data_IF_130798956627
#
_entry.id   IF_130798956627
#
_cell.length_a   1.000
_cell.length_b   1.000
_cell.length_c   1.000
_cell.angle_alpha   90.00
_cell.angle_beta   90.00
_cell.angle_gamma   90.00
#
_symmetry.space_group_name_H-M   'P 1'
#
loop_
_entity.id
_entity.type
_entity.pdbx_description
1 polymer ?
#
# COMPACT_ATOMS: atom_id res chain seq x y z
N UNK A 1 33.09 -8.85 2.85
CA UNK A 1 31.69 -8.68 3.42
C UNK A 1 31.27 -7.46 2.25
N UNK A 2 30.36 -7.60 1.47
CA UNK A 2 30.22 -6.19 1.07
C UNK A 2 29.17 -4.94 1.53
N UNK A 3 29.51 -3.87 1.86
CA UNK A 3 28.42 -2.92 3.06
C UNK A 3 26.94 -3.30 2.97
N UNK A 4 26.04 -3.55 3.72
CA UNK A 4 24.30 -3.69 3.27
C UNK A 4 24.03 -2.27 2.63
N UNK A 5 23.35 -2.63 1.80
CA UNK A 5 23.33 -1.92 0.44
C UNK A 5 21.76 -0.82 1.41
N UNK A 6 22.49 0.64 1.88
CA UNK A 6 21.96 1.78 2.48
C UNK A 6 20.88 2.40 1.34
N UNK A 7 19.44 2.95 1.57
CA UNK A 7 18.70 3.36 0.91
C UNK A 7 18.48 4.73 1.67
N UNK A 8 18.78 5.47 0.80
CA UNK A 8 18.37 7.29 1.21
C UNK A 8 17.01 7.83 0.26
N UNK A 9 16.30 8.03 1.13
CA UNK A 9 15.03 8.44 0.38
C UNK A 9 15.00 9.97 0.18
N UNK A 10 15.20 10.51 -1.37
CA UNK A 10 15.43 11.70 -1.43
C UNK A 10 14.58 13.07 -0.71
N UNK A 11 14.51 13.75 -0.47
CA UNK A 11 13.63 14.70 -0.31
C UNK A 11 12.49 15.03 -1.50
N UNK A 12 11.04 14.98 -1.14
CA UNK A 12 10.01 15.59 -2.01
C UNK A 12 10.12 17.15 -2.83
N UNK A 13 10.21 17.13 -3.89
CA UNK A 13 10.11 17.87 -5.05
C UNK A 13 8.91 19.01 -4.36
N UNK A 14 8.17 18.94 -3.75
CA UNK A 14 7.14 19.42 -3.59
C UNK A 14 6.23 18.72 -2.50
N UNK A 15 5.69 19.31 -1.30
CA UNK A 15 4.46 18.51 -0.44
C UNK A 15 3.42 19.48 -0.25
N UNK A 16 1.96 19.06 0.07
CA UNK A 16 0.96 19.46 0.17
C UNK A 16 -0.08 18.72 0.89
N UNK A 17 -0.94 19.24 1.65
CA UNK A 17 -2.11 18.99 2.21
C UNK A 17 -3.13 18.20 1.80
N UNK A 18 -3.79 17.36 2.05
CA UNK A 18 -5.12 16.55 1.83
C UNK A 18 -5.94 17.00 3.34
N UNK A 19 -7.17 17.75 3.04
CA UNK A 19 -7.68 18.31 4.51
C UNK A 19 -9.22 17.04 3.90
N UNK A 20 -9.10 16.52 5.22
CA UNK A 20 -10.16 15.26 5.19
C UNK A 20 -11.73 16.47 5.89
N UNK A 21 -13.07 15.60 5.99
CA UNK A 21 -13.71 15.83 6.42
C UNK A 21 -14.02 15.82 7.91
N UNK A 22 -13.32 15.12 7.99
CA UNK A 22 -12.92 15.49 9.66
C UNK A 22 -12.08 16.19 10.40
N UNK A 23 -11.16 16.48 9.84
CA UNK A 23 -10.01 17.53 10.26
C UNK A 23 -9.00 16.73 10.17
N UNK A 24 -8.72 15.45 9.84
CA UNK A 24 -7.17 14.90 9.66
C UNK A 24 -6.57 15.12 8.33
N UNK A 25 -5.50 15.41 8.06
CA UNK A 25 -4.42 15.60 7.00
C UNK A 25 -3.72 14.15 6.46
N UNK A 26 -3.79 14.62 5.19
CA UNK A 26 -3.10 13.27 4.56
C UNK A 26 -1.47 14.50 3.92
N UNK A 27 -0.72 13.91 4.06
CA UNK A 27 0.53 14.85 3.29
C UNK A 27 1.19 13.81 2.11
N UNK A 28 0.71 15.03 0.81
CA UNK A 28 1.40 14.54 -0.25
C UNK A 28 2.65 14.38 -0.70
N UNK A 29 3.28 13.77 -1.19
CA UNK A 29 4.94 14.06 -1.52
C UNK A 29 5.13 14.06 -2.80
N UNK A 30 5.73 14.66 -3.64
CA UNK A 30 6.11 14.90 -4.82
C UNK A 30 7.30 14.33 -5.55
N UNK A 31 7.59 13.58 -5.73
CA UNK A 31 8.72 12.64 -6.29
C UNK A 31 9.23 12.80 -7.96
N UNK A 32 10.39 12.66 -8.28
CA UNK A 32 10.22 12.12 -10.05
C UNK A 32 10.14 13.29 -11.29
N UNK A 33 9.66 13.23 -11.95
CA UNK A 33 9.64 13.80 -12.98
C UNK A 33 8.37 14.33 -13.40
N UNK A 34 8.16 15.71 -12.97
CA UNK A 34 6.93 16.70 -12.63
C UNK A 34 6.12 16.66 -13.86
N UNK A 35 6.98 16.42 -15.69
CA UNK A 35 6.30 16.33 -16.69
C UNK A 35 6.16 15.11 -17.45
N UNK A 36 6.23 14.01 -16.58
CA UNK A 36 5.66 13.31 -17.11
C UNK A 36 4.77 12.50 -16.45
N UNK A 37 3.75 10.93 -17.16
CA UNK A 37 2.41 10.52 -16.30
C UNK A 37 2.47 10.68 -14.94
N UNK A 38 1.31 11.00 -14.73
CA UNK A 38 1.14 10.61 -13.06
C UNK A 38 0.84 9.11 -11.84
N UNK A 39 1.61 8.73 -11.47
CA UNK A 39 1.57 7.59 -10.35
C UNK A 39 1.31 7.69 -9.23
N UNK A 40 0.28 7.60 -8.85
CA UNK A 40 -0.33 7.91 -6.92
C UNK A 40 -0.12 6.46 -6.39
N UNK A 41 0.62 6.37 -5.47
CA UNK A 41 1.25 5.50 -4.99
C UNK A 41 1.08 5.35 -3.14
N UNK A 42 0.72 4.63 -2.67
CA UNK A 42 0.84 4.14 -0.83
C UNK A 42 0.72 2.73 -0.74
N UNK A 43 0.86 2.67 0.53
CA UNK A 43 1.52 1.32 1.24
C UNK A 43 -0.02 0.41 1.56
N UNK A 44 0.70 -0.94 2.19
CA UNK A 44 0.16 -1.51 3.10
C UNK A 44 -0.17 -1.03 4.56
N UNK A 45 -1.22 -2.11 5.24
CA UNK A 45 -1.14 -1.71 6.58
C UNK A 45 0.00 -2.06 7.57
N UNK A 46 0.47 -0.75 8.58
CA UNK A 46 1.14 -1.32 9.49
C UNK A 46 2.86 -0.45 8.61
N UNK A 47 2.40 -0.39 7.48
CA UNK A 47 3.70 0.66 6.84
C UNK A 47 3.77 1.68 6.35
N UNK A 48 4.45 2.12 5.14
CA UNK A 48 4.68 3.64 5.09
C UNK A 48 5.18 3.94 3.45
N UNK A 49 4.70 4.85 2.61
CA UNK A 49 5.16 4.75 1.79
C UNK A 49 6.41 5.03 1.27
N UNK A 50 7.31 5.52 2.68
CA UNK A 50 9.35 5.96 2.09
C UNK A 50 9.64 4.22 2.23
N UNK A 51 8.86 3.47 2.80
CA UNK A 51 9.45 2.12 2.88
C UNK A 51 9.92 1.51 1.34
N UNK A 52 8.76 1.74 0.43
CA UNK A 52 8.85 1.33 -0.78
C UNK A 52 9.68 1.96 -1.83
N UNK A 53 10.68 2.79 -1.05
CA UNK A 53 11.62 3.52 -2.07
C UNK A 53 12.56 2.48 -3.12
N UNK A 54 12.86 1.32 -2.71
CA UNK A 54 13.61 0.35 -3.77
C UNK A 54 12.50 0.18 -5.35
N UNK A 55 11.16 0.23 -4.59
CA UNK A 55 10.31 0.06 -5.90
C UNK A 55 10.01 1.37 -6.48
N UNK A 56 9.34 2.13 -5.68
CA UNK A 56 8.93 3.43 -6.65
C UNK A 56 10.01 4.43 -6.94
N UNK A 57 11.50 4.32 -6.71
CA UNK A 57 12.77 4.97 -7.17
C UNK A 57 12.93 4.53 -8.36
N UNK A 58 12.87 3.23 -8.91
CA UNK A 58 12.49 3.28 -10.11
C UNK A 58 12.08 3.64 -11.45
N UNK A 59 10.42 4.37 -10.78
CA UNK A 59 9.50 4.80 -11.94
C UNK A 59 10.24 6.48 -12.04
N UNK A 60 11.20 7.05 -11.01
CA UNK A 60 11.13 8.72 -11.01
C UNK A 60 11.17 9.23 -12.43
N UNK A 61 12.81 8.57 -12.89
CA UNK A 61 13.05 9.37 -14.28
C UNK A 61 11.92 9.65 -15.11
N UNK A 62 10.94 8.34 -15.50
CA UNK A 62 9.90 8.55 -16.12
C UNK A 62 8.91 9.34 -15.89
N UNK A 63 8.05 9.39 -14.47
CA UNK A 63 6.89 9.21 -13.80
C UNK A 63 7.22 10.51 -12.87
N UNK A 64 5.68 11.06 -12.92
CA UNK A 64 5.36 12.23 -11.71
C UNK A 64 5.19 11.19 -10.49
N UNK A 65 5.88 10.91 -9.76
CA UNK A 65 5.39 10.02 -8.55
C UNK A 65 5.04 11.23 -7.28
N UNK A 66 3.70 10.63 -7.25
CA UNK A 66 2.91 11.48 -5.74
C UNK A 66 2.80 10.36 -4.55
N UNK A 67 3.44 10.47 -3.28
CA UNK A 67 3.25 9.50 -2.35
C UNK A 67 2.52 10.25 -1.43
N UNK A 68 1.52 9.09 -0.51
CA UNK A 68 0.83 9.46 0.34
C UNK A 68 0.62 7.89 1.32
N UNK A 69 0.57 8.34 2.61
CA UNK A 69 0.36 7.45 3.50
C UNK A 69 -0.91 7.59 4.47
N UNK A 70 -1.44 6.23 4.50
CA UNK A 70 -2.92 6.37 4.74
C UNK A 70 -2.74 7.08 6.19
N UNK A 71 -3.74 6.98 6.50
CA UNK A 71 -4.54 7.94 7.83
C UNK A 71 -3.35 7.65 8.94
N UNK A 72 -2.84 7.95 10.19
CA UNK A 72 -2.00 7.66 11.04
C UNK A 72 -1.18 6.95 10.58
N UNK A 73 -0.11 6.62 9.78
CA UNK A 73 0.48 5.89 8.91
C UNK A 73 1.71 7.32 8.97
N UNK A 74 3.53 6.83 8.88
CA UNK A 74 3.99 7.45 8.39
C UNK A 74 4.27 8.70 8.80
N UNK A 75 4.29 9.70 7.56
CA UNK A 75 4.36 11.41 7.48
C UNK A 75 3.22 11.80 8.42
N UNK A 76 1.86 11.31 7.97
CA UNK A 76 0.87 11.95 8.95
C UNK A 76 0.91 11.92 10.28
N UNK A 77 0.05 12.86 10.76
CA UNK A 77 -0.42 12.96 12.31
C UNK A 77 -0.81 11.97 12.94
N UNK A 78 -0.42 11.44 14.12
CA UNK A 78 -2.06 10.48 14.63
C UNK A 78 -3.21 11.24 15.36
N UNK A 79 -4.28 10.70 14.21
CA UNK A 79 -5.33 11.09 14.78
C UNK A 79 -6.48 10.66 15.33
N UNK A 80 -7.55 10.64 15.29
CA UNK A 80 -8.77 9.43 16.03
C UNK A 80 -8.43 8.33 15.32
N UNK A 81 -8.82 7.24 16.65
CA UNK A 81 -8.96 5.61 15.86
C UNK A 81 -10.00 5.45 15.44
N UNK A 82 -11.18 5.98 16.05
CA UNK A 82 -12.36 5.64 15.43
C UNK A 82 -12.93 5.75 14.21
N UNK A 83 -11.79 6.82 13.43
CA UNK A 83 -11.46 6.99 11.80
C UNK A 83 -10.81 6.09 10.71
N UNK A 84 -10.04 5.68 11.95
CA UNK A 84 -9.26 3.76 11.63
C UNK A 84 -9.59 3.12 11.23
N UNK A 85 -10.67 3.19 9.64
CA UNK A 85 -10.80 1.26 9.21
C UNK A 85 -10.96 2.01 7.30
N UNK A 86 -11.10 0.80 6.64
CA UNK A 86 -11.10 0.43 5.34
C UNK A 86 -12.20 1.64 5.06
N UNK A 87 -12.96 1.74 5.64
CA UNK A 87 -14.43 2.47 4.65
C UNK A 87 -13.92 3.72 4.61
N UNK A 88 -13.39 4.28 5.49
CA UNK A 88 -12.82 6.08 5.90
C UNK A 88 -11.13 6.13 4.54
N UNK A 89 -10.89 5.13 4.12
CA UNK A 89 -9.42 5.25 3.53
C UNK A 89 -10.25 5.20 2.20
N UNK A 90 -11.50 4.48 1.94
CA UNK A 90 -12.30 4.40 0.59
C UNK A 90 -12.70 6.04 0.37
N UNK A 91 -13.28 6.62 1.38
CA UNK A 91 -13.49 8.16 1.27
C UNK A 91 -12.32 8.98 0.62
N UNK A 92 -11.45 8.42 1.44
CA UNK A 92 -9.65 9.68 1.43
C UNK A 92 -9.57 9.55 0.39
N UNK A 93 -9.55 8.48 -0.83
CA UNK A 93 -9.06 8.65 -2.23
C UNK A 93 -9.69 9.91 -3.33
N UNK A 94 -10.92 10.31 -2.98
CA UNK A 94 -11.66 10.97 -3.64
C UNK A 94 -11.34 12.40 -3.40
N UNK A 95 -10.78 12.81 -2.14
CA UNK A 95 -10.56 13.99 -1.15
C UNK A 95 -9.06 13.63 -1.55
N UNK A 96 -8.08 12.84 -1.75
CA UNK A 96 -6.50 12.58 -2.08
C UNK A 96 -6.26 13.41 -3.63
N UNK A 97 -7.44 12.65 -4.33
CA UNK A 97 -7.21 12.81 -5.66
C UNK A 97 -7.18 14.52 -6.04
N UNK A 98 -8.40 15.06 -5.66
CA UNK A 98 -8.99 16.52 -5.80
C UNK A 98 -7.82 17.12 -5.02
N UNK A 99 -7.00 16.79 -4.00
CA UNK A 99 -5.92 17.82 -3.76
C UNK A 99 -4.83 17.27 -4.60
N UNK A 100 -4.63 16.71 -4.97
CA UNK A 100 -3.18 16.46 -6.24
C UNK A 100 -3.46 17.27 -7.30
N UNK A 101 -4.64 17.07 -7.90
CA UNK A 101 -4.93 18.26 -8.74
C UNK A 101 -4.55 19.30 -8.43
N UNK A 102 -5.11 19.82 -7.43
CA UNK A 102 -5.00 21.31 -6.90
C UNK A 102 -3.45 22.11 -6.61
N UNK A 103 -3.03 20.88 -6.57
CA UNK A 103 -1.54 21.17 -5.50
C UNK A 103 -0.14 20.98 -7.01
N UNK A 104 -0.45 20.05 -7.60
CA UNK A 104 0.52 19.34 -8.32
C UNK A 104 -0.19 19.85 -9.74
N UNK A 105 -0.99 20.49 -10.52
CA UNK A 105 -1.49 20.42 -11.70
C UNK A 105 -2.86 19.04 -11.72
N UNK A 106 -3.57 19.79 -13.04
CA UNK A 106 -4.56 18.68 -13.55
C UNK A 106 -4.62 17.87 -14.30
N UNK A 107 -3.98 16.28 -14.15
CA UNK A 107 -3.87 15.21 -15.34
C UNK A 107 -4.05 13.78 -14.40
N UNK A 108 -4.43 13.08 -16.02
CA UNK A 108 -4.61 11.75 -15.28
C UNK A 108 -3.93 11.24 -14.23
N UNK A 109 -4.20 10.20 -13.66
CA UNK A 109 -3.57 9.93 -12.19
C UNK A 109 -3.51 8.14 -12.49
N UNK A 110 -2.71 7.58 -12.57
CA UNK A 110 -2.56 5.78 -12.43
C UNK A 110 -2.18 5.52 -10.86
N UNK A 111 -3.15 5.02 -10.22
CA UNK A 111 -3.29 4.85 -8.65
C UNK A 111 -2.45 3.37 -9.11
N UNK A 112 -1.22 3.43 -7.83
CA UNK A 112 -0.22 2.20 -7.83
C UNK A 112 -0.50 2.07 -6.51
N UNK A 113 -0.86 1.01 -5.67
CA UNK A 113 -1.38 0.82 -4.30
C UNK A 113 -1.19 -0.78 -3.92
N UNK A 114 -1.04 -1.11 -2.77
CA UNK A 114 -0.51 -1.93 -2.10
C UNK A 114 -1.73 -3.14 -1.38
N UNK A 115 -1.97 -3.98 -0.81
CA UNK A 115 -2.57 -4.13 0.11
C UNK A 115 -4.25 -3.64 0.66
N UNK A 116 -4.36 -3.29 1.76
CA UNK A 116 -5.30 -2.36 1.77
C UNK A 116 -5.91 -0.98 1.32
N UNK A 117 -4.32 0.01 0.67
CA UNK A 117 -4.56 0.83 0.05
C UNK A 117 -4.97 0.41 -1.51
N UNK A 118 -4.56 -0.96 -2.28
CA UNK A 118 -5.13 -1.28 -3.15
C UNK A 118 -6.80 -1.85 -3.20
N UNK A 119 -7.33 -2.33 -1.88
CA UNK A 119 -8.59 -2.59 -1.47
C UNK A 119 -9.67 -1.23 -1.55
N UNK A 120 -8.97 -0.47 -0.71
CA UNK A 120 -9.38 0.40 -0.41
C UNK A 120 -9.80 1.66 -1.78
N UNK A 121 -8.96 1.68 -3.10
CA UNK A 121 -8.77 1.84 -4.09
C UNK A 121 -9.78 1.59 -5.17
N UNK A 122 -9.79 0.33 -5.13
CA UNK A 122 -11.12 -0.95 -5.87
C UNK A 122 -12.38 -0.67 -5.52
N UNK A 123 -12.51 -0.48 -3.94
CA UNK A 123 -13.75 -0.04 -3.52
C UNK A 123 -14.16 1.19 -3.81
N UNK A 124 -13.34 2.03 -3.69
CA UNK A 124 -13.52 3.41 -4.30
C UNK A 124 -13.77 3.12 -5.77
N UNK A 125 -13.44 2.61 -6.87
CA UNK A 125 -13.10 2.80 -8.13
C UNK A 125 -14.55 2.16 -8.43
N UNK A 126 -15.45 0.58 -7.09
CA UNK A 126 -16.96 0.40 -8.14
C UNK A 126 -17.51 1.56 -7.71
N UNK A 127 -17.47 2.72 -7.08
CA UNK A 127 -18.58 3.81 -6.63
C UNK A 127 -17.91 4.80 -7.71
N UNK A 128 -17.14 5.64 -7.61
CA UNK A 128 -16.67 6.29 -8.46
C UNK A 128 -15.15 6.42 -8.48
N UNK A 129 -14.24 7.18 -9.65
CA UNK A 129 -13.25 6.59 -10.08
C UNK A 129 -12.44 8.03 -9.90
N UNK A 130 -11.72 8.60 -8.75
CA UNK A 130 -10.08 9.50 -8.54
C UNK A 130 -9.16 9.37 -9.60
N UNK A 131 -8.94 8.07 -10.22
CA UNK A 131 -8.46 7.79 -11.01
C UNK A 131 -8.41 7.54 -12.56
N UNK A 132 -7.26 7.20 -13.16
CA UNK A 132 -7.62 6.94 -14.52
C UNK A 132 -7.44 5.85 -14.77
N UNK A 133 -6.59 4.82 -14.16
CA UNK A 133 -6.25 3.35 -14.32
C UNK A 133 -6.05 2.98 -12.72
N UNK A 134 -5.63 2.12 -12.45
CA UNK A 134 -5.31 0.94 -11.33
C UNK A 134 -4.51 -0.09 -11.63
N UNK A 135 -3.36 0.13 -10.58
CA UNK A 135 -2.60 -1.03 -10.50
C UNK A 135 -2.47 -1.15 -9.16
N UNK A 136 -2.99 -2.37 -8.76
CA UNK A 136 -3.37 -3.17 -7.68
C UNK A 136 -2.26 -4.00 -7.24
N UNK A 137 -1.41 -4.36 -5.96
CA UNK A 137 -0.61 -5.11 -5.67
C UNK A 137 -0.69 -5.86 -4.52
N UNK A 138 -1.49 -7.27 -4.69
CA UNK A 138 -2.12 -8.32 -3.87
C UNK A 138 -3.07 -7.95 -2.46
N UNK A 139 -4.12 -7.23 -3.49
CA UNK A 139 -5.26 -6.74 -2.81
C UNK A 139 -5.87 -7.67 -2.25
N UNK A 140 -6.37 -7.65 -1.31
CA UNK A 140 -7.28 -8.81 -0.03
C UNK A 140 -8.67 -8.57 -0.70
N UNK A 141 -9.17 -9.38 -1.60
CA UNK A 141 -10.55 -9.21 -2.06
C UNK A 141 -10.85 -10.31 -2.09
N UNK A 142 -12.24 -10.90 -1.68
CA UNK A 142 -13.15 -11.83 -2.10
C UNK A 142 -14.26 -11.55 -2.44
N UNK A 143 -14.44 -11.09 -4.00
CA UNK A 143 -15.96 -10.89 -4.81
C UNK A 143 -16.48 -11.74 -4.70
N UNK A 144 -18.17 -11.35 -4.79
CA UNK A 144 -19.74 -11.76 -4.86
C UNK A 144 -19.37 -13.08 -5.84
N UNK A 145 -19.52 -14.39 -5.04
CA UNK A 145 -19.62 -15.79 -5.51
C UNK A 145 -18.32 -16.36 -5.39
N UNK A 146 -17.41 -15.69 -4.73
CA UNK A 146 -16.39 -16.80 -4.23
C UNK A 146 -16.50 -17.57 -2.98
N UNK A 147 -16.04 -18.94 -2.98
CA UNK A 147 -16.37 -20.02 -2.35
C UNK A 147 -16.15 -20.04 -0.93
N UNK A 148 -16.70 -20.85 -0.10
CA UNK A 148 -17.20 -20.68 1.17
C UNK A 148 -16.06 -20.72 1.99
N UNK A 149 -15.32 -21.69 1.33
CA UNK A 149 -14.04 -22.38 1.59
C UNK A 149 -12.64 -20.79 1.85
N UNK A 150 -12.66 -20.34 0.82
CA UNK A 150 -11.76 -19.40 0.31
C UNK A 150 -12.72 -17.98 1.30
N UNK A 151 -13.53 -17.45 1.46
CA UNK A 151 -13.93 -16.76 2.00
C UNK A 151 -13.99 -16.82 3.91
N UNK A 152 -13.56 -18.39 4.33
CA UNK A 152 -13.23 -18.71 5.84
C UNK A 152 -11.71 -18.27 5.70
N UNK A 153 -11.06 -19.08 4.86
CA UNK A 153 -9.08 -18.73 4.64
C UNK A 153 -8.97 -17.24 5.04
N UNK A 154 -9.94 -16.07 4.24
CA UNK A 154 -9.93 -14.86 4.47
C UNK A 154 -10.00 -14.82 5.31
N UNK A 155 -10.97 -14.79 6.24
CA UNK A 155 -11.53 -14.66 7.41
C UNK A 155 -10.38 -14.82 8.54
N UNK A 156 -10.00 -16.26 8.43
CA UNK A 156 -8.98 -16.42 9.29
C UNK A 156 -7.80 -16.10 9.31
N UNK A 157 -6.94 -15.76 8.32
CA UNK A 157 -5.90 -14.88 8.04
C UNK A 157 -5.82 -13.70 8.43
N UNK A 158 -6.89 -12.53 8.41
CA UNK A 158 -6.61 -11.60 8.42
C UNK A 158 -7.14 -11.59 10.29
N UNK A 159 -8.03 -11.91 10.91
CA UNK A 159 -8.32 -12.64 12.01
C UNK A 159 -7.10 -12.81 12.45
N UNK A 160 -5.90 -13.62 12.34
CA UNK A 160 -5.08 -13.85 12.58
C UNK A 160 -3.97 -12.65 12.95
N UNK A 161 -3.76 -11.58 11.54
CA UNK A 161 -3.26 -10.56 11.38
C UNK A 161 -3.44 -9.75 12.64
N UNK A 162 -4.58 -9.16 12.79
CA UNK A 162 -5.47 -8.71 13.54
C UNK A 162 -4.84 -8.89 14.92
N UNK A 163 -4.62 -10.33 15.48
CA UNK A 163 -4.62 -10.50 16.31
C UNK A 163 -3.28 -10.36 17.04
N UNK A 164 -1.86 -10.60 15.68
CA UNK A 164 -0.86 -10.58 15.99
C UNK A 164 -0.57 -9.22 15.95
N UNK A 165 -1.16 -8.11 15.09
CA UNK A 165 -1.26 -6.64 15.24
C UNK A 165 -1.22 -5.84 17.10
N UNK A 166 -1.78 -6.70 17.36
CA UNK A 166 -2.57 -6.51 19.30
C UNK A 166 -1.77 -6.34 19.88
N UNK A 167 -0.73 -8.05 19.81
CA UNK A 167 0.11 -8.61 20.68
C UNK A 167 1.72 -7.47 20.33
N UNK A 168 1.45 -7.16 19.28
CA UNK A 168 3.25 -6.46 18.90
C UNK A 168 3.10 -4.70 19.63
N UNK A 169 4.73 -5.03 19.77
CA UNK A 169 5.12 -4.25 20.37
C UNK A 169 5.33 -2.80 19.90
N UNK A 170 5.20 -1.62 20.81
CA UNK A 170 4.67 -0.33 20.36
C UNK A 170 6.07 0.44 20.24
N UNK A 171 7.20 0.27 21.05
CA UNK A 171 8.54 1.39 21.76
C UNK A 171 9.72 -0.10 21.35
N UNK A 172 10.49 1.17 21.17
CA UNK A 172 12.29 0.06 20.87
C UNK A 172 12.97 1.15 21.24
N UNK A 173 13.93 0.86 22.19
CA UNK A 173 15.18 1.52 22.37
C UNK A 173 15.93 1.98 20.80
N UNK A 174 16.01 1.53 19.91
CA UNK A 174 16.42 1.82 18.62
C UNK A 174 16.00 1.29 17.43
N UNK A 175 16.56 1.65 15.96
CA UNK A 175 16.01 1.17 15.03
C UNK A 175 16.76 -0.49 14.76
N UNK A 176 17.82 -0.53 15.19
CA UNK A 176 18.22 -2.08 15.45
C UNK A 176 17.44 -3.24 15.88
N UNK A 177 17.03 -2.88 17.13
CA UNK A 177 16.12 -3.95 17.94
C UNK A 177 14.79 -3.69 17.13
N UNK A 178 14.08 -3.00 16.37
CA UNK A 178 13.02 -3.06 15.76
C UNK A 178 13.44 -3.51 14.34
N UNK A 179 14.40 -3.93 13.93
CA UNK A 179 15.16 -4.42 12.30
C UNK A 179 15.58 -6.40 12.74
N UNK A 180 15.68 -6.18 14.02
CA UNK A 180 15.57 -7.50 14.42
C UNK A 180 14.81 -8.37 14.75
N UNK A 181 13.53 -7.27 15.21
CA UNK A 181 12.42 -8.80 15.06
C UNK A 181 11.91 -8.22 14.16
N UNK A 182 11.96 -7.63 13.14
CA UNK A 182 11.32 -7.93 11.63
C UNK A 182 11.87 -8.90 11.30
N UNK A 183 13.56 -8.95 10.86
CA UNK A 183 14.29 -10.26 10.47
C UNK A 183 13.81 -11.88 11.10
N UNK A 184 13.42 -11.87 12.32
CA UNK A 184 13.10 -12.52 13.18
C UNK A 184 11.79 -13.58 12.48
N UNK A 185 10.72 -12.44 11.90
CA UNK A 185 9.44 -12.76 11.48
C UNK A 185 9.81 -13.67 9.81
N UNK A 186 8.94 -14.34 9.70
CA UNK A 186 9.15 -15.73 8.44
C UNK A 186 8.52 -14.60 7.51
N UNK A 187 7.63 -13.69 7.29
CA UNK A 187 7.23 -12.84 6.54
C UNK A 187 8.29 -11.76 6.05
N UNK A 188 8.95 -11.78 6.28
CA UNK A 188 10.35 -10.69 6.05
C UNK A 188 11.75 -11.29 5.82
N UNK A 189 11.44 -12.73 5.34
CA UNK A 189 12.83 -13.13 5.20
C UNK A 189 13.83 -12.86 3.37
N UNK A 190 12.41 -12.68 2.79
CA UNK A 190 12.62 -12.45 1.47
C UNK A 190 12.81 -10.86 0.84
N UNK A 191 12.88 -9.61 1.78
CA UNK A 191 13.09 -8.17 1.76
C UNK A 191 14.20 -8.54 0.78
N UNK A 192 14.45 -7.56 0.17
CA UNK A 192 15.54 -7.06 -0.61
C UNK A 192 16.55 -6.33 0.41
N UNK A 193 17.97 -6.60 0.11
CA UNK A 193 18.71 -5.72 0.73
C UNK A 193 19.10 -4.50 0.99
N UNK A 194 18.76 -4.15 2.74
CA UNK A 194 18.21 -2.39 3.00
C UNK A 194 16.58 -2.18 2.99
N UNK A 195 16.31 -3.24 2.67
CA UNK A 195 14.57 -2.55 2.56
C UNK A 195 14.06 -3.07 4.66
N UNK A 196 14.63 -3.99 5.39
CA UNK A 196 14.20 -3.75 6.73
C UNK A 196 14.67 -2.32 7.61
N UNK A 197 15.95 -1.60 7.40
CA UNK A 197 16.33 -0.38 7.72
C UNK A 197 15.32 0.53 7.27
N UNK A 198 15.08 0.32 6.20
CA UNK A 198 13.89 1.53 4.86
C UNK A 198 12.74 1.70 5.70
N UNK A 199 11.82 0.14 6.03
CA UNK A 199 10.79 -0.19 7.30
C UNK A 199 11.05 0.65 8.81
N UNK A 200 12.08 0.34 8.96
CA UNK A 200 12.03 0.89 10.25
C UNK A 200 12.25 2.24 10.74
N UNK A 201 12.76 3.02 9.71
CA UNK A 201 12.57 4.71 9.41
C UNK A 201 11.35 5.47 9.23
N UNK A 202 10.63 4.52 8.57
CA UNK A 202 9.56 4.78 7.36
C UNK A 202 8.60 4.61 8.28
N UNK A 203 8.40 3.65 9.68
CA UNK A 203 7.42 3.27 10.41
C UNK A 203 7.45 3.48 11.94
N UNK A 204 8.61 4.00 11.99
CA UNK A 204 8.68 3.95 13.28
C UNK A 204 9.29 5.73 13.57
N UNK A 205 9.07 6.48 14.82
CA UNK A 205 9.24 8.03 14.89
C UNK A 205 10.11 8.27 16.27
N UNK A 206 10.42 9.09 16.63
CA UNK A 206 11.02 9.76 17.66
C UNK A 206 9.79 8.81 18.46
N UNK A 207 10.03 8.67 20.06
CA UNK A 207 9.12 8.55 21.15
C UNK A 207 8.77 9.89 21.68
N UNK A 208 7.05 10.06 22.17
CA UNK A 208 7.33 11.83 22.32
C UNK A 208 7.53 11.85 24.00
N UNK A 209 8.11 10.57 24.21
CA UNK A 209 9.36 10.77 26.10
C UNK A 209 10.23 11.41 25.58
N UNK A 210 10.92 11.35 24.58
CA UNK A 210 11.99 11.60 24.13
C UNK A 210 13.16 10.47 24.54
N UNK A 211 12.72 9.38 24.64
CA UNK A 211 13.26 7.97 24.69
C UNK A 211 12.87 6.63 23.47
N UNK A 212 14.08 6.37 22.78
CA UNK A 212 13.76 5.52 21.40
C UNK A 212 12.95 6.04 21.00
N UNK A 213 11.94 5.05 19.90
CA UNK A 213 11.00 5.12 18.95
C UNK A 213 9.82 4.28 19.49
N UNK A 214 8.67 5.13 18.64
CA UNK A 214 7.45 4.43 18.91
C UNK A 214 6.93 3.96 17.26
N UNK A 215 6.28 2.91 17.20
CA UNK A 215 5.36 2.94 16.01
C UNK A 215 4.15 4.06 15.03
N UNK A 216 4.78 4.55 14.26
CA UNK A 216 3.75 5.90 13.60
C UNK A 216 2.43 5.34 13.30
N UNK A 217 2.15 4.07 13.04
CA UNK A 217 0.68 3.80 13.35
C UNK A 217 0.28 2.58 14.66
N UNK A 218 -0.53 3.40 15.55
CA UNK A 218 -0.67 2.52 16.37
C UNK A 218 -0.83 0.37 16.55
N UNK A 219 -0.28 0.19 16.92
CA UNK A 219 -0.90 -1.07 16.71
C UNK A 219 -2.28 -1.70 17.05
N UNK A 220 -2.88 -0.70 17.66
CA UNK A 220 -4.68 -1.23 17.87
C UNK A 220 -4.90 -0.81 16.85
N UNK A 221 -4.93 0.11 16.03
CA UNK A 221 -5.46 0.88 14.66
C UNK A 221 -5.09 -0.27 13.25
N UNK A 222 -3.46 -0.29 13.56
CA UNK A 222 -3.22 -1.73 12.64
C UNK A 222 -4.04 -2.76 12.64
N UNK A 223 -4.67 -3.31 13.93
CA UNK A 223 -4.78 -4.66 14.13
C UNK A 223 -6.75 -4.48 13.86
N UNK A 224 -7.52 -3.19 14.23
CA UNK A 224 -8.63 -2.67 14.01
C UNK A 224 -8.74 -3.25 12.01
N UNK A 225 -7.97 -2.38 11.36
CA UNK A 225 -8.29 -2.60 10.19
C UNK A 225 -7.83 -4.16 9.42
N UNK A 226 -6.90 -4.74 9.76
CA UNK A 226 -6.93 -6.60 9.99
C UNK A 226 -8.38 -7.34 10.33
N UNK A 227 -8.77 -6.80 11.86
CA UNK A 227 -10.03 -7.62 12.24
C UNK A 227 -11.10 -7.07 11.51
N UNK A 228 -11.50 -6.20 10.69
CA UNK A 228 -12.40 -5.22 9.77
C UNK A 228 -12.10 -5.85 8.42
N UNK A 229 -11.40 -6.14 7.99
CA UNK A 229 -10.75 -6.62 6.77
C UNK A 229 -11.34 -7.70 6.46
N UNK A 230 -12.71 -8.78 6.83
CA UNK A 230 -13.16 -9.77 6.19
C UNK A 230 -14.47 -9.23 5.57
N UNK A 231 -15.31 -8.02 6.33
CA UNK A 231 -16.09 -7.30 5.82
C UNK A 231 -15.99 -6.56 4.11
N UNK A 232 -14.42 -6.17 4.28
CA UNK A 232 -14.18 -4.76 3.27
C UNK A 232 -13.77 -5.80 2.27
N UNK A 233 -12.81 -7.15 2.65
CA UNK A 233 -12.75 -7.93 1.68
C UNK A 233 -14.25 -8.46 0.40
N UNK A 234 -14.98 -8.39 1.24
CA UNK A 234 -16.17 -8.75 0.21
C UNK A 234 -17.34 -7.43 -0.13
N UNK A 235 -16.99 -6.35 -0.05
CA UNK A 235 -16.72 -4.70 -0.89
C UNK A 235 -16.76 -4.65 -1.76
N UNK A 236 -16.17 -5.12 -2.38
CA UNK A 236 -15.75 -4.46 -3.69
C UNK A 236 -16.33 -5.28 -4.51
N UNK A 237 -17.33 -4.86 -5.85
CA UNK A 237 -17.97 -4.68 -6.82
C UNK A 237 -17.17 -4.85 -7.95
N UNK A 238 -16.61 -5.82 -8.33
CA UNK A 238 -15.94 -5.80 -9.45
C UNK A 238 -16.54 -5.33 -10.90
N UNK A 239 -17.84 -5.40 -11.02
CA UNK A 239 -18.10 -5.10 -12.16
C UNK A 239 -18.83 -4.06 -12.63
N UNK A 240 -18.80 -3.36 -11.69
CA UNK A 240 -19.49 -1.65 -11.27
C UNK A 240 -17.56 -0.82 -11.63
N UNK A 241 -16.26 -1.66 -11.62
CA UNK A 241 -15.52 -0.97 -11.80
C UNK A 241 -15.36 0.00 -12.85
N UNK A 242 -15.04 1.23 -13.03
CA UNK A 242 -15.32 2.05 -14.04
C UNK A 242 -13.92 2.54 -14.82
N UNK A 243 -12.80 2.23 -14.39
CA UNK A 243 -11.66 1.98 -15.25
C UNK A 243 -10.55 1.03 -15.67
N UNK A 244 -9.68 1.21 -15.83
CA UNK A 244 -8.78 -0.28 -16.46
C UNK A 244 -8.20 -0.40 -15.06
N UNK A 245 -8.35 -2.00 -14.41
CA UNK A 245 -7.09 -1.99 -13.42
C UNK A 245 -6.61 -3.71 -13.73
N UNK A 246 -4.90 -3.54 -13.66
CA UNK A 246 -4.67 -4.50 -13.29
C UNK A 246 -4.04 -4.85 -11.81
N UNK A 247 -4.39 -6.36 -11.45
CA UNK A 247 -4.13 -6.77 -10.82
C UNK A 247 -2.50 -7.77 -10.66
N UNK A 248 -1.67 -7.35 -9.70
CA UNK A 248 -0.02 -7.98 -9.40
C UNK A 248 -0.36 -8.96 -8.12
N UNK A 249 -0.31 -10.16 -8.39
CA UNK A 249 -0.21 -11.13 -7.03
C UNK A 249 0.82 -11.31 -6.25
N UNK A 250 1.00 -11.90 -5.42
CA UNK A 250 1.91 -12.61 -5.09
C UNK A 250 2.36 -13.84 -5.65
N UNK A 251 3.51 -14.71 -5.39
CA UNK A 251 3.80 -16.40 -5.81
C UNK A 251 2.12 -17.16 -5.00
N UNK A 252 1.63 -17.73 -5.74
CA UNK A 252 0.67 -18.53 -5.11
C UNK A 252 1.14 -19.73 -4.59
N UNK A 253 2.20 -20.34 -4.63
CA UNK A 253 2.79 -21.60 -4.16
C UNK A 253 3.72 -20.97 -2.89
N UNK A 254 4.22 -19.82 -2.83
CA UNK A 254 4.62 -19.14 -1.17
C UNK A 254 3.58 -19.00 -0.18
N UNK A 255 4.40 -19.62 1.05
CA UNK A 255 3.18 -19.13 1.82
C UNK A 255 2.95 -17.57 2.04
N UNK A 256 1.61 -17.24 2.77
CA UNK A 256 1.70 -15.26 3.20
C UNK A 256 1.18 -15.11 0.91
N UNK A 257 0.88 -15.22 0.46
CA UNK A 257 -0.14 -15.09 -0.48
C UNK A 257 -1.30 -15.48 -0.02
N UNK A 258 -2.22 -13.76 -0.56
CA UNK A 258 -3.66 -13.65 -0.56
C UNK A 258 -4.53 -14.19 -1.26
N UNK A 259 -3.90 -13.98 -2.87
CA UNK A 259 -4.65 -14.07 -3.93
C UNK A 259 -5.21 -15.61 -3.89
N UNK A 260 -3.65 -16.65 -3.89
CA UNK A 260 -4.95 -17.71 -4.15
C UNK A 260 -4.97 -19.14 -3.47
N UNK A 261 -6.03 -17.92 -2.53
CA UNK A 261 -7.03 -18.68 -1.54
C UNK A 261 -8.49 -18.02 -1.80
N UNK A 262 -8.56 -17.33 -3.01
CA UNK A 262 -9.81 -16.95 -3.65
C UNK A 262 -9.91 -17.43 -5.15
N UNK A 263 -11.74 -17.62 -5.05
CA UNK A 263 -11.99 -17.82 -6.59
C UNK A 263 -11.61 -17.13 -7.92
N UNK A 264 -10.23 -17.36 -8.33
CA UNK A 264 -9.67 -16.44 -8.84
C UNK A 264 -10.27 -16.03 -10.35
N UNK A 265 -11.96 -16.37 -11.02
CA UNK A 265 -12.46 -16.48 -11.89
C UNK A 265 -12.68 -15.03 -12.29
N UNK A 266 -13.64 -14.23 -11.45
CA UNK A 266 -13.52 -12.93 -11.15
C UNK A 266 -12.41 -11.90 -11.35
N UNK A 267 -11.35 -12.19 -10.90
CA UNK A 267 -9.89 -11.55 -10.72
C UNK A 267 -9.55 -11.70 -12.13
N UNK A 268 -9.54 -12.77 -12.27
CA UNK A 268 -8.64 -13.06 -14.14
C UNK A 268 -9.44 -12.31 -15.22
N UNK A 269 -10.64 -12.36 -14.86
CA UNK A 269 -11.21 -11.57 -16.10
C UNK A 269 -10.88 -9.93 -16.50
N UNK A 270 -10.06 -9.37 -15.05
CA UNK A 270 -9.12 -8.12 -15.19
C UNK A 270 -8.04 -8.64 -15.41
N UNK A 271 -6.83 -7.42 -16.22
CA UNK A 271 -5.53 -7.84 -16.37
C UNK A 271 -4.34 -8.48 -14.86
N UNK A 272 -4.45 -9.61 -14.93
CA UNK A 272 -4.04 -10.33 -14.00
C UNK A 272 -2.61 -10.56 -14.43
N UNK A 273 -1.58 -10.76 -13.22
CA UNK A 273 -0.24 -11.41 -13.37
C UNK A 273 0.36 -11.56 -11.96
N UNK A 274 1.60 -12.30 -11.59
CA UNK A 274 2.02 -12.55 -10.56
C UNK A 274 3.43 -12.46 -10.62
N UNK A 275 4.17 -12.08 -9.48
CA UNK A 275 5.59 -12.25 -9.20
C UNK A 275 5.71 -13.21 -8.62
N UNK A 276 6.84 -14.30 -9.49
CA UNK A 276 7.34 -15.48 -8.84
C UNK A 276 8.19 -14.89 -7.52
N UNK A 277 8.11 -16.44 -6.55
CA UNK A 277 9.30 -16.17 -5.39
C UNK A 277 9.11 -14.65 -4.42
N UNK A 278 8.03 -14.44 -4.66
CA UNK A 278 6.88 -13.36 -3.66
C UNK A 278 5.96 -13.84 -2.58
N UNK A 279 6.51 -12.77 -1.47
CA UNK A 279 5.01 -13.18 -0.63
C UNK A 279 4.40 -11.10 -0.60
N UNK A 280 2.98 -11.50 0.24
CA UNK A 280 2.58 -10.30 0.30
C UNK A 280 3.40 -9.18 0.36
N UNK A 281 4.11 -9.18 0.25
CA UNK A 281 5.45 -7.60 0.67
C UNK A 281 6.28 -7.68 -0.79
N UNK A 282 6.04 -8.02 -1.79
CA UNK A 282 6.62 -8.54 -3.29
C UNK A 282 7.06 -6.91 -3.83
N UNK A 283 6.54 -6.07 -3.81
CA UNK A 283 7.35 -4.69 -4.06
C UNK A 283 8.89 -4.43 -3.09
N UNK A 284 8.86 -5.24 -1.99
CA UNK A 284 10.00 -4.79 -1.03
C UNK A 284 10.79 -6.17 -1.35
N UNK A 285 10.54 -7.18 -1.78
CA UNK A 285 11.29 -8.31 -2.26
C UNK A 285 11.64 -8.26 -3.44
N UNK A 286 11.06 -8.08 -4.86
CA UNK A 286 11.94 -8.01 -6.06
C UNK A 286 10.48 -6.33 -6.47
N UNK A 287 11.46 -5.42 -6.32
CA UNK A 287 11.01 -4.16 -6.61
C UNK A 287 11.03 -4.36 -8.47
N UNK A 288 12.67 -4.93 -8.79
CA UNK A 288 12.43 -4.77 -10.33
C UNK A 288 10.97 -5.61 -11.09
N UNK A 289 10.97 -6.41 -10.70
CA UNK A 289 10.15 -7.36 -11.33
C UNK A 289 8.17 -6.77 -11.31
N UNK A 290 7.97 -6.18 -10.29
CA UNK A 290 7.25 -5.66 -9.88
C UNK A 290 6.73 -4.33 -10.70
N UNK A 291 7.94 -3.81 -11.11
CA UNK A 291 8.09 -2.45 -12.23
C UNK A 291 7.75 -2.74 -13.50
N UNK A 292 8.39 -4.32 -13.75
CA UNK A 292 8.59 -5.13 -14.77
C UNK A 292 6.72 -5.59 -15.55
N UNK A 293 6.17 -5.83 -14.22
CA UNK A 293 4.66 -6.86 -14.29
C UNK A 293 4.19 -5.32 -14.48
N UNK A 294 4.17 -4.48 -14.13
CA UNK A 294 3.06 -3.03 -14.11
C UNK A 294 3.17 -2.47 -15.61
N UNK A 295 4.55 -2.25 -15.88
CA UNK A 295 4.81 -1.47 -17.12
C UNK A 295 3.91 -1.32 -18.57
N UNK A 296 3.86 -3.05 -18.81
CA UNK A 296 2.61 -2.82 -20.16
C UNK A 296 1.86 -2.29 -20.32
N UNK A 297 0.84 -2.52 -18.75
CA UNK A 297 -0.58 -1.79 -18.52
C UNK A 297 -0.10 -0.31 -18.45
N UNK A 298 0.94 -0.09 -17.64
CA UNK A 298 0.72 1.37 -17.55
C UNK A 298 1.27 2.03 -18.35
N UNK A 299 1.78 2.00 -19.46
CA UNK A 299 2.26 2.18 -21.00
C UNK A 299 0.95 2.51 -21.75
N UNK A 300 -0.03 1.01 -21.92
CA UNK A 300 -1.06 1.11 -22.68
C UNK A 300 -2.30 2.44 -21.84
N UNK A 301 -2.40 1.84 -20.99
CA UNK A 301 -3.12 3.73 -20.46
C UNK A 301 -2.49 5.17 -20.35
N UNK A 302 -1.68 5.37 -20.27
CA UNK A 302 -0.62 6.99 -20.58
C UNK A 302 -1.10 6.81 -22.34
N UNK A 303 -0.77 5.98 -23.65
CA UNK A 303 -1.14 6.25 -24.78
C UNK A 303 -2.34 6.44 -25.13
N UNK A 304 -3.42 5.55 -24.28
CA UNK A 304 -4.85 5.87 -24.37
C UNK A 304 -5.44 7.57 -23.85
N UNK A 305 -4.76 7.68 -22.77
CA UNK A 305 -5.12 9.19 -22.10
C UNK A 305 -4.61 10.39 -22.46
N UNK A 306 -3.32 10.18 -23.37
CA UNK A 306 -3.24 11.66 -24.15
C UNK A 306 -2.86 11.52 -25.87
#
# INVERSE_FOLDING_TARGET
MSQPKRWDVPKPLATAEARMADGSRIVLRRHGNPRGPRLVISHCNGFAADAYYPFWSLLTDRFDVVLFDLRNHGWNPVGSGEDHHVGTFVEDHATIGRAIDRNFSDKPKIGVFHSVSAQSALIHASRESAYSALVLFDPVVCPPGCRPEDVEKVDKVLGQLGQAALKRRERFASLEEFMERVLRSPGFQLLCPGAPELIARATLRPASNGDGYELCCPREYEARVSLEGPRWARAADLSRVSCPVKIVGSDPTVPFSFLPTVDLREILALDYDFVPDTTHLLQLEQPAECVAAMMPFVERCVTEAF
#
